data_IF_317201760917
#
_entry.id   IF_317201760917
#
_cell.length_a   1.000
_cell.length_b   1.000
_cell.length_c   1.000
_cell.angle_alpha   90.00
_cell.angle_beta   90.00
_cell.angle_gamma   90.00
#
_symmetry.space_group_name_H-M   'P 1'
#
loop_
_entity.id
_entity.type
_entity.pdbx_description
1 polymer ?
#
# COMPACT_ATOMS: atom_id res chain seq x y z
N UNK A 1 -4.12 5.23 -7.24
CA UNK A 1 -3.92 4.64 -7.09
C UNK A 1 -2.72 5.08 -6.48
N UNK A 2 -2.47 5.23 -5.23
CA UNK A 2 -0.90 5.91 -4.54
C UNK A 2 -0.52 4.44 -3.88
N UNK A 3 -0.96 2.98 -3.98
CA UNK A 3 -0.08 2.14 -3.91
C UNK A 3 0.16 1.17 -5.07
N UNK A 4 1.25 0.85 -5.63
CA UNK A 4 1.57 -0.12 -6.55
C UNK A 4 2.24 -1.06 -6.43
N UNK A 5 1.51 -2.31 -6.65
CA UNK A 5 2.18 -3.34 -6.69
C UNK A 5 2.51 -4.10 -7.84
N UNK A 6 3.68 -4.46 -7.41
CA UNK A 6 4.88 -5.19 -8.30
C UNK A 6 4.81 -6.28 -7.93
N UNK A 7 4.56 -7.47 -9.10
CA UNK A 7 4.62 -9.03 -8.71
C UNK A 7 6.08 -9.21 -9.52
N UNK A 8 6.66 -9.89 -9.61
CA UNK A 8 8.15 -10.52 -10.06
C UNK A 8 7.53 -11.58 -11.02
N UNK A 9 7.46 -11.44 -12.31
CA UNK A 9 7.08 -12.50 -13.29
C UNK A 9 8.13 -12.87 -14.35
N UNK A 10 9.33 -13.14 -13.83
CA UNK A 10 10.60 -13.75 -14.14
C UNK A 10 12.08 -12.68 -14.11
N UNK A 11 12.77 -13.20 -14.27
CA UNK A 11 14.37 -12.71 -14.22
C UNK A 11 15.49 -13.25 -15.03
N UNK A 12 16.59 -12.30 -15.12
CA UNK A 12 17.40 -12.83 -15.82
C UNK A 12 18.55 -12.09 -15.23
N UNK A 13 20.27 -12.30 -16.32
CA UNK A 13 21.44 -11.96 -15.18
C UNK A 13 20.91 -10.29 -14.68
N UNK A 14 20.92 -9.52 -15.51
CA UNK A 14 20.91 -8.05 -16.04
C UNK A 14 19.42 -7.62 -15.72
N UNK A 15 18.32 -8.19 -15.65
CA UNK A 15 17.00 -8.06 -15.92
C UNK A 15 16.20 -8.31 -14.83
N UNK A 16 15.28 -7.57 -14.01
CA UNK A 16 13.73 -8.17 -13.60
C UNK A 16 12.61 -7.81 -14.48
N UNK A 17 11.64 -8.57 -14.31
CA UNK A 17 10.46 -8.63 -15.34
C UNK A 17 9.36 -8.45 -14.46
N UNK A 18 8.74 -7.48 -14.21
CA UNK A 18 7.04 -6.83 -13.63
C UNK A 18 6.24 -7.22 -14.12
N UNK A 19 4.97 -7.67 -13.47
CA UNK A 19 3.72 -7.01 -13.76
C UNK A 19 3.47 -6.47 -12.44
N UNK A 20 2.46 -5.17 -13.13
CA UNK A 20 1.74 -4.12 -12.44
C UNK A 20 0.17 -4.44 -12.10
N UNK A 21 0.26 -4.30 -11.50
CA UNK A 21 -1.49 -4.58 -10.79
C UNK A 21 -2.46 -3.67 -11.40
N UNK A 22 -3.67 -4.14 -12.05
CA UNK A 22 -4.89 -3.48 -12.86
C UNK A 22 -5.10 -2.29 -11.91
N UNK A 23 -4.97 -2.01 -10.42
CA UNK A 23 -5.39 -0.88 -10.11
C UNK A 23 -4.24 0.45 -10.09
N UNK A 24 -3.13 -0.06 -10.29
CA UNK A 24 -1.60 1.42 -10.84
C UNK A 24 -1.81 1.74 -11.78
N UNK A 25 -2.40 2.71 -11.77
CA UNK A 25 -1.82 3.59 -13.15
C UNK A 25 -0.13 3.99 -13.30
N UNK A 26 0.21 3.76 -14.75
CA UNK A 26 1.58 3.88 -14.86
C UNK A 26 1.51 4.62 -16.47
N UNK A 27 2.73 5.69 -16.94
CA UNK A 27 2.39 5.91 -18.26
C UNK A 27 3.91 5.65 -18.68
N UNK A 28 3.95 5.58 -19.71
CA UNK A 28 5.50 4.86 -20.51
C UNK A 28 5.60 6.32 -21.66
N UNK A 29 6.35 7.20 -21.46
CA UNK A 29 6.37 8.49 -22.45
C UNK A 29 7.96 8.40 -23.04
N UNK A 30 8.05 8.74 -23.93
CA UNK A 30 9.59 8.74 -24.69
C UNK A 30 10.41 7.95 -24.08
N UNK A 31 9.83 7.00 -23.13
CA UNK A 31 11.38 5.80 -22.51
C UNK A 31 11.42 5.88 -21.34
N UNK A 32 10.36 7.14 -20.48
CA UNK A 32 10.00 7.34 -19.24
C UNK A 32 9.17 6.78 -18.42
N UNK A 33 9.22 5.76 -17.73
CA UNK A 33 8.25 5.00 -17.17
C UNK A 33 7.86 5.86 -15.65
N UNK A 34 6.55 6.36 -15.61
CA UNK A 34 6.22 6.72 -14.28
C UNK A 34 4.77 6.35 -13.35
N UNK A 35 4.53 6.15 -12.21
CA UNK A 35 3.56 5.75 -11.87
C UNK A 35 2.65 7.01 -11.86
N UNK A 36 1.47 7.16 -11.75
CA UNK A 36 0.45 7.90 -11.82
C UNK A 36 -0.33 7.97 -10.28
N UNK A 37 -0.35 9.14 -9.77
CA UNK A 37 -1.16 8.87 -8.24
C UNK A 37 -2.24 10.58 -8.79
N UNK A 38 -2.85 10.66 -7.54
CA UNK A 38 -3.98 11.76 -7.64
C UNK A 38 -3.51 13.04 -7.91
N UNK A 39 -2.50 12.84 -7.17
CA UNK A 39 -1.26 14.47 -7.32
C UNK A 39 0.06 14.48 -7.67
N UNK A 40 0.33 13.47 -8.78
CA UNK A 40 1.58 13.33 -9.17
C UNK A 40 1.83 12.27 -10.25
N UNK A 41 2.61 12.57 -10.56
CA UNK A 41 3.62 12.18 -12.02
C UNK A 41 5.14 11.46 -11.39
N UNK A 42 5.13 10.40 -11.26
CA UNK A 42 6.46 10.30 -10.61
C UNK A 42 7.11 9.12 -11.45
N UNK A 43 8.76 9.79 -11.46
CA UNK A 43 9.11 8.50 -12.27
C UNK A 43 10.10 7.51 -11.57
N UNK A 44 10.81 6.44 -12.19
CA UNK A 44 10.78 5.46 -10.59
C UNK A 44 12.52 6.08 -10.60
N UNK A 45 13.33 7.07 -11.23
CA UNK A 45 14.45 7.58 -11.27
C UNK A 45 14.48 8.62 -10.64
N UNK A 46 12.90 9.07 -9.64
CA UNK A 46 13.13 10.14 -9.15
C UNK A 46 12.82 9.88 -7.63
N UNK A 47 13.99 9.08 -7.32
CA UNK A 47 14.12 8.62 -6.13
C UNK A 47 14.77 9.39 -5.02
N UNK A 48 15.14 10.72 -4.91
CA UNK A 48 15.89 11.61 -4.67
C UNK A 48 14.91 12.30 -3.50
N UNK A 49 14.04 12.73 -3.45
CA UNK A 49 13.09 13.25 -2.44
C UNK A 49 12.10 12.46 -1.86
N UNK A 50 11.61 12.07 -2.03
CA UNK A 50 10.10 11.36 -1.52
C UNK A 50 10.69 9.80 -1.37
N UNK A 51 11.34 9.24 -0.47
CA UNK A 51 11.50 7.49 -0.60
C UNK A 51 10.19 7.22 -0.32
N UNK A 52 9.89 6.35 -1.59
CA UNK A 52 8.66 5.17 -1.97
C UNK A 52 8.93 3.99 -0.96
N UNK A 53 7.89 4.32 0.56
CA UNK A 53 8.16 3.15 1.44
C UNK A 53 7.51 1.92 0.76
N UNK A 54 8.20 0.33 0.81
CA UNK A 54 8.27 -0.79 -0.17
C UNK A 54 7.70 -1.64 1.49
N UNK A 55 6.75 -2.28 1.06
CA UNK A 55 6.38 -3.52 1.11
C UNK A 55 6.75 -4.45 0.38
N UNK A 56 7.64 -5.80 1.02
CA UNK A 56 8.18 -6.84 0.52
C UNK A 56 7.10 -8.07 0.98
N UNK A 57 6.66 -8.67 0.28
CA UNK A 57 5.70 -10.03 0.45
C UNK A 57 6.44 -11.34 -0.20
N UNK A 58 7.17 -11.83 0.47
CA UNK A 58 7.69 -13.18 -0.55
C UNK A 58 6.72 -14.18 -0.81
N UNK A 59 6.80 -14.77 -2.01
CA UNK A 59 6.38 -16.10 -2.17
C UNK A 59 5.95 -16.86 -1.37
N UNK A 60 6.95 -17.53 -0.38
CA UNK A 60 6.76 -18.62 0.39
C UNK A 60 6.27 -18.25 2.04
N UNK A 61 5.77 -16.50 1.84
CA UNK A 61 5.35 -15.88 2.91
C UNK A 61 4.34 -15.08 2.67
N UNK A 62 3.58 -15.09 2.34
CA UNK A 62 2.85 -13.76 1.33
C UNK A 62 2.18 -12.70 2.35
N UNK A 63 2.12 -13.21 4.08
CA UNK A 63 1.13 -12.75 5.02
C UNK A 63 2.39 -11.86 6.08
N UNK A 64 3.81 -11.92 5.32
CA UNK A 64 4.65 -11.53 6.31
C UNK A 64 5.44 -10.30 4.86
N UNK A 65 5.25 -9.06 5.74
CA UNK A 65 6.22 -7.71 5.20
C UNK A 65 7.46 -7.69 5.88
N UNK A 66 8.64 -7.95 4.78
CA UNK A 66 9.46 -7.46 5.32
C UNK A 66 10.11 -6.28 4.73
N UNK A 67 11.31 -4.96 5.40
CA UNK A 67 11.98 -4.19 4.86
C UNK A 67 13.23 -4.90 3.71
N UNK A 68 13.15 -4.37 3.13
CA UNK A 68 14.44 -5.14 1.79
C UNK A 68 14.64 -4.20 1.24
N UNK A 69 15.33 -4.14 -0.37
CA UNK A 69 16.09 -3.51 -1.16
C UNK A 69 14.85 -2.71 -2.34
N UNK A 70 14.80 -1.79 -2.44
CA UNK A 70 13.83 -1.01 -3.20
C UNK A 70 14.01 -2.00 -4.71
N UNK A 71 12.45 -2.47 -5.16
CA UNK A 71 12.86 -3.38 -6.41
C UNK A 71 13.09 -2.23 -7.74
N UNK A 72 12.85 -1.13 -7.63
CA UNK A 72 13.51 0.07 -8.60
C UNK A 72 13.99 0.42 -8.21
N UNK A 73 15.26 0.58 -7.40
CA UNK A 73 16.44 1.26 -6.91
C UNK A 73 17.21 0.34 -7.91
N UNK A 74 18.46 1.46 -8.71
CA UNK A 74 19.48 0.90 -9.56
C UNK A 74 18.89 0.44 -11.14
N UNK A 75 17.48 0.75 -10.85
CA UNK A 75 17.80 0.30 -12.43
C UNK A 75 18.07 1.30 -13.71
N UNK A 76 18.85 1.55 -14.37
CA UNK A 76 18.78 2.21 -15.57
C UNK A 76 18.05 2.19 -16.90
N UNK A 77 17.06 0.99 -17.15
CA UNK A 77 15.94 1.60 -18.05
C UNK A 77 14.87 0.47 -17.66
N UNK A 78 13.75 1.05 -18.35
CA UNK A 78 12.57 0.21 -18.21
C UNK A 78 11.93 0.02 -20.29
N UNK A 79 11.77 -1.20 -19.65
CA UNK A 79 10.82 -1.27 -21.41
C UNK A 79 9.58 -1.88 -20.85
N UNK A 80 8.05 -1.75 -21.84
CA UNK A 80 7.19 -2.11 -21.75
C UNK A 80 7.59 -3.58 -22.83
N UNK A 81 7.18 -4.89 -22.19
CA UNK A 81 7.15 -6.39 -22.83
C UNK A 81 5.97 -6.36 -22.55
N UNK A 82 4.51 -6.69 -22.38
CA UNK A 82 3.35 -6.58 -22.58
C UNK A 82 2.27 -6.19 -21.64
N UNK A 83 0.81 -5.76 -21.86
CA UNK A 83 0.18 -5.57 -21.34
C UNK A 83 0.50 -5.25 -19.88
N UNK A 84 0.75 -4.45 -19.01
CA UNK A 84 0.79 -4.54 -17.61
C UNK A 84 2.35 -5.03 -17.02
N UNK A 85 2.99 -5.70 -18.44
CA UNK A 85 4.15 -6.05 -17.78
C UNK A 85 5.56 -5.26 -18.42
N UNK A 86 6.37 -5.13 -17.88
CA UNK A 86 7.72 -4.29 -17.74
C UNK A 86 9.13 -4.92 -17.19
N UNK A 87 9.87 -5.01 -18.17
CA UNK A 87 11.07 -5.13 -18.17
C UNK A 87 12.32 -4.09 -16.85
N UNK A 88 12.64 -4.55 -16.24
CA UNK A 88 13.47 -3.52 -15.72
C UNK A 88 15.14 -3.75 -15.62
N UNK A 89 15.93 -3.04 -16.49
CA UNK A 89 17.32 -3.55 -16.51
C UNK A 89 18.40 -3.09 -14.89
N UNK A 90 18.84 -4.01 -14.52
CA UNK A 90 19.64 -3.54 -13.14
C UNK A 90 20.69 -4.49 -12.83
N UNK A 91 21.55 -4.65 -12.59
CA UNK A 91 23.04 -4.84 -12.08
C UNK A 91 22.92 -6.00 -10.95
N UNK A 92 21.40 -5.60 -10.34
CA UNK A 92 20.90 -6.12 -8.71
C UNK A 92 19.87 -7.68 -8.79
N UNK A 93 19.28 -7.92 -10.37
CA UNK A 93 18.81 -8.70 -10.64
C UNK A 93 18.94 -9.97 -9.53
N UNK A 94 20.07 -10.33 -9.40
CA UNK A 94 20.11 -11.53 -8.67
C UNK A 94 19.34 -11.47 -6.67
N UNK A 95 19.23 -10.00 -6.49
CA UNK A 95 18.40 -9.80 -5.10
C UNK A 95 17.32 -10.19 -5.12
N UNK A 96 16.35 -10.67 -6.52
CA UNK A 96 14.74 -10.62 -6.31
C UNK A 96 14.73 -12.02 -7.08
N UNK A 97 13.47 -12.83 -6.17
CA UNK A 97 13.04 -14.16 -6.84
C UNK A 97 11.76 -14.07 -7.27
N UNK A 98 11.20 -14.76 -8.47
CA UNK A 98 9.90 -14.89 -8.59
C UNK A 98 8.93 -15.16 -7.70
N UNK A 99 8.05 -14.43 -8.85
CA UNK A 99 6.40 -14.45 -7.68
C UNK A 99 6.12 -13.65 -6.12
N UNK A 100 7.52 -13.36 -5.52
CA UNK A 100 8.00 -12.18 -4.78
C UNK A 100 6.90 -10.89 -5.35
N UNK A 101 6.00 -10.09 -4.21
CA UNK A 101 5.37 -9.11 -4.38
C UNK A 101 5.58 -7.52 -3.76
N UNK A 102 5.93 -6.95 -4.78
CA UNK A 102 6.36 -5.62 -4.00
C UNK A 102 5.25 -4.40 -4.06
N UNK A 103 5.06 -3.83 -2.81
CA UNK A 103 4.29 -2.30 -3.02
C UNK A 103 5.15 -1.63 -2.59
N UNK A 104 4.58 -0.31 -3.48
CA UNK A 104 5.38 0.94 -3.47
C UNK A 104 4.60 1.69 -3.34
N UNK A 105 4.60 2.62 -2.05
CA UNK A 105 3.65 3.42 -1.82
C UNK A 105 4.35 4.46 -1.10
N UNK A 106 3.28 6.04 -1.53
CA UNK A 106 3.61 7.26 -1.03
C UNK A 106 3.82 7.49 0.65
N UNK A 107 4.85 7.94 1.33
CA UNK A 107 4.91 8.12 2.86
C UNK A 107 3.63 8.99 3.62
N UNK A 108 3.20 10.18 2.19
CA UNK A 108 2.39 11.04 2.65
C UNK A 108 1.05 10.57 3.33
N UNK A 109 0.57 10.54 4.35
CA UNK A 109 -0.66 10.51 5.14
C UNK A 109 -1.48 11.56 5.27
N UNK A 110 -1.98 11.90 3.87
CA UNK A 110 -2.90 13.11 3.75
C UNK A 110 -4.38 12.95 3.97
N UNK A 111 -5.04 11.60 3.57
CA UNK A 111 -6.41 11.34 3.87
C UNK A 111 -6.58 10.52 4.84
N UNK A 112 -7.49 10.49 5.99
CA UNK A 112 -8.00 8.80 6.06
C UNK A 112 -8.97 8.42 5.39
N UNK A 113 -9.30 7.22 5.19
CA UNK A 113 -10.72 6.51 4.42
C UNK A 113 -12.15 7.00 5.20
N UNK A 114 -11.69 6.87 6.53
CA UNK A 114 -13.04 7.29 7.72
C UNK A 114 -12.31 8.47 8.54
N UNK A 115 -12.28 9.66 8.34
CA UNK A 115 -12.61 10.69 9.78
C UNK A 115 -13.47 11.02 10.49
N UNK A 116 -13.48 10.77 11.55
CA UNK A 116 -14.36 11.50 12.28
C UNK A 116 -14.36 12.61 13.72
N UNK A 117 -14.98 13.43 13.98
CA UNK A 117 -13.64 14.57 14.83
C UNK A 117 -15.37 15.12 15.93
N UNK A 118 -14.46 15.44 17.17
CA UNK A 118 -15.53 16.85 17.75
C UNK A 118 -16.97 15.85 18.08
N UNK A 119 -17.00 14.59 18.16
CA UNK A 119 -18.55 13.99 17.80
C UNK A 119 -18.42 12.81 18.96
N UNK A 120 -20.27 12.46 19.34
CA UNK A 120 -20.64 12.10 20.54
C UNK A 120 -21.41 10.62 20.14
N UNK A 121 -21.58 9.98 20.81
CA UNK A 121 -22.21 8.10 20.66
C UNK A 121 -22.09 8.21 19.05
N UNK A 122 -20.66 7.38 18.66
CA UNK A 122 -20.43 7.27 16.91
C UNK A 122 -20.56 6.27 16.96
N UNK A 123 -21.42 5.40 15.60
CA UNK A 123 -21.57 4.10 15.57
C UNK A 123 -21.18 3.91 13.96
N UNK A 124 -20.57 3.16 13.69
CA UNK A 124 -20.11 2.61 12.25
C UNK A 124 -20.23 1.22 12.53
N UNK A 125 -21.09 0.71 11.28
CA UNK A 125 -21.84 -0.90 11.06
C UNK A 125 -22.10 -1.27 9.79
N UNK A 126 -21.15 -2.23 9.72
CA UNK A 126 -21.65 -2.92 8.60
C UNK A 126 -20.29 -2.29 7.13
N UNK A 127 -19.23 -1.60 7.28
CA UNK A 127 -18.71 -0.91 6.52
C UNK A 127 -17.41 -2.17 5.98
N UNK A 128 -17.46 -1.92 4.64
CA UNK A 128 -15.84 -2.72 3.82
C UNK A 128 -15.31 -1.71 3.32
N UNK A 129 -14.09 -1.65 3.61
CA UNK A 129 -13.06 -1.11 2.74
C UNK A 129 -12.09 -2.32 2.28
N UNK A 130 -11.46 -2.13 1.39
CA UNK A 130 -10.22 -3.48 0.77
C UNK A 130 -9.03 -2.63 0.17
N UNK A 131 -9.33 -0.98 0.42
CA UNK A 131 -7.89 -0.57 0.01
C UNK A 131 -7.92 1.03 1.07
N UNK A 132 -7.13 1.72 1.66
CA UNK A 132 -6.76 2.63 1.55
C UNK A 132 -5.47 3.32 1.61
N UNK A 133 -5.29 4.67 0.94
CA UNK A 133 -4.22 5.30 0.79
C UNK A 133 -3.22 5.78 2.37
N UNK A 134 -4.01 5.79 3.51
CA UNK A 134 -3.34 6.26 4.13
C UNK A 134 -3.98 5.48 5.40
N UNK A 135 -4.82 6.02 6.91
CA UNK A 135 -5.25 5.09 8.00
C UNK A 135 -6.83 4.91 7.19
N UNK A 136 -7.20 3.98 7.83
CA UNK A 136 -8.51 3.44 7.24
C UNK A 136 -9.32 4.18 8.42
N UNK A 137 -9.56 4.28 9.64
CA UNK A 137 -10.13 5.05 10.41
C UNK A 137 -9.44 5.62 11.49
N UNK A 138 -9.82 6.90 11.53
CA UNK A 138 -9.56 7.66 12.06
C UNK A 138 -10.44 8.74 13.41
N UNK A 139 -10.71 8.31 14.57
CA UNK A 139 -11.46 8.88 15.33
C UNK A 139 -10.85 9.94 16.30
N UNK A 140 -10.89 11.27 16.41
CA UNK A 140 -10.03 12.56 17.09
C UNK A 140 -11.18 13.29 17.71
N UNK A 141 -11.00 13.50 18.78
CA UNK A 141 -12.02 13.89 20.71
C UNK A 141 -13.39 13.78 20.49
N UNK A 142 -13.41 12.71 20.31
CA UNK A 142 -14.94 12.07 19.63
C UNK A 142 -15.11 11.31 21.50
N UNK A 143 -16.41 11.46 21.51
CA UNK A 143 -17.02 10.58 23.01
C UNK A 143 -18.09 9.52 22.34
N UNK A 144 -17.52 8.14 22.91
CA UNK A 144 -18.21 6.93 22.65
C UNK A 144 -18.23 6.70 21.45
N UNK A 145 -17.06 5.43 20.97
CA UNK A 145 -17.49 5.09 19.51
C UNK A 145 -17.69 3.48 19.88
N UNK A 146 -18.68 3.03 18.72
CA UNK A 146 -18.51 1.90 18.72
C UNK A 146 -18.35 1.23 16.78
N UNK A 147 -17.57 0.11 16.49
CA UNK A 147 -17.14 -0.25 15.59
C UNK A 147 -17.70 -1.86 15.47
N UNK A 148 -18.81 -1.80 14.69
CA UNK A 148 -19.01 -3.45 14.44
C UNK A 148 -18.97 -4.02 12.98
N UNK A 149 -19.28 -4.85 12.85
CA UNK A 149 -18.69 -5.60 11.90
C UNK A 149 -18.55 -4.95 10.53
N UNK A 150 -17.14 -4.34 10.83
CA UNK A 150 -16.42 -3.99 9.65
C UNK A 150 -15.23 -5.21 9.12
N UNK A 151 -15.19 -5.01 7.65
CA UNK A 151 -14.20 -5.65 7.32
C UNK A 151 -13.29 -4.90 6.24
N UNK A 152 -11.95 -4.45 6.70
CA UNK A 152 -10.97 -3.97 5.79
C UNK A 152 -9.88 -4.94 5.95
N UNK A 153 -10.24 -5.36 4.78
CA UNK A 153 -9.27 -6.51 4.21
C UNK A 153 -9.01 -6.44 2.72
N UNK A 154 -8.13 -7.31 2.49
CA UNK A 154 -8.00 -6.87 0.96
C UNK A 154 -8.71 -7.86 -0.23
N UNK A 155 -8.66 -6.72 -1.25
CA UNK A 155 -9.46 -7.88 -2.53
C UNK A 155 -8.61 -7.88 -3.56
N UNK A 156 -9.07 -9.14 -4.77
CA UNK A 156 -8.58 -8.87 -6.15
C UNK A 156 -7.05 -9.60 -6.12
N UNK A 157 -6.92 -10.64 -5.32
CA UNK A 157 -5.07 -11.09 -4.91
C UNK A 157 -4.24 -9.80 -4.16
N UNK A 158 -4.56 -8.77 -3.79
CA UNK A 158 -3.62 -7.61 -2.69
C UNK A 158 -3.97 -8.72 -1.63
N UNK A 159 -2.27 -8.15 -1.07
CA UNK A 159 -2.25 -8.18 0.55
C UNK A 159 -1.75 -7.01 1.19
N UNK A 160 -2.42 -6.41 0.56
CA UNK A 160 -2.00 -4.94 1.27
C UNK A 160 -3.63 -4.10 1.30
N UNK A 161 -4.22 -3.92 2.30
CA UNK A 161 -5.60 -3.38 2.51
C UNK A 161 -5.08 -1.71 2.90
N UNK A 162 -4.34 -1.01 4.01
CA UNK A 162 -3.88 0.19 4.43
C UNK A 162 -2.54 0.45 4.16
N UNK A 163 -2.37 1.39 3.72
CA UNK A 163 -0.79 2.18 3.69
C UNK A 163 -0.23 2.36 5.51
N UNK A 164 -1.38 2.40 6.59
CA UNK A 164 -0.72 2.77 7.93
C UNK A 164 -1.66 1.94 8.55
N UNK A 165 -2.27 2.52 9.89
CA UNK A 165 -3.11 1.81 10.85
C UNK A 165 -4.17 1.98 10.27
N UNK A 166 -5.33 0.23 10.54
CA UNK A 166 -6.28 0.77 10.63
C UNK A 166 -7.45 1.46 11.27
N UNK A 167 -6.97 1.55 12.55
CA UNK A 167 -7.80 1.93 13.58
C UNK A 167 -7.14 3.03 14.48
N UNK A 168 -7.30 4.19 13.92
CA UNK A 168 -6.52 5.18 15.22
C UNK A 168 -7.61 6.39 15.89
N UNK A 169 -7.22 6.09 17.17
CA UNK A 169 -8.30 6.74 18.19
C UNK A 169 -7.64 7.53 18.99
N UNK A 170 -7.62 9.59 18.72
CA UNK A 170 -6.79 10.12 19.06
C UNK A 170 -7.29 10.99 20.30
N UNK A 171 -6.77 10.68 21.64
CA UNK A 171 -7.62 12.21 22.73
C UNK A 171 -9.01 11.92 22.62
N UNK A 172 -9.58 10.86 22.89
CA UNK A 172 -11.37 10.37 22.60
C UNK A 172 -11.20 10.06 23.80
N UNK A 173 -12.49 9.94 24.27
CA UNK A 173 -13.08 9.77 25.69
C UNK A 173 -14.37 8.50 25.93
N UNK A 174 -14.62 8.02 27.13
CA UNK A 174 -15.80 7.07 27.02
C UNK A 174 -15.30 5.94 26.88
N UNK A 175 -16.34 4.99 25.92
CA UNK A 175 -15.89 3.89 25.62
C UNK A 175 -15.35 3.61 23.83
N UNK A 176 -14.68 2.95 23.76
CA UNK A 176 -14.27 2.33 22.44
C UNK A 176 -14.57 1.11 22.08
N UNK A 177 -15.67 0.22 21.32
CA UNK A 177 -16.49 -0.97 21.63
C UNK A 177 -15.58 -1.54 20.02
N UNK A 178 -14.90 -2.35 19.69
CA UNK A 178 -15.15 -2.83 18.50
C UNK A 178 -15.24 -4.26 18.42
N UNK A 179 -16.27 -4.76 17.95
CA UNK A 179 -16.91 -5.98 17.83
C UNK A 179 -16.99 -6.70 16.16
N UNK A 180 -17.10 -7.84 15.88
CA UNK A 180 -17.11 -8.24 15.16
C UNK A 180 -16.55 -8.12 13.71
N UNK A 181 -15.33 -7.72 13.93
CA UNK A 181 -14.34 -6.77 12.93
C UNK A 181 -13.54 -7.54 12.35
N UNK A 182 -13.32 -7.90 10.99
CA UNK A 182 -12.45 -8.24 10.27
C UNK A 182 -11.02 -7.07 10.05
N UNK A 183 -9.90 -7.53 10.12
CA UNK A 183 -8.89 -7.07 9.69
C UNK A 183 -7.75 -7.66 9.13
N UNK A 184 -7.22 -7.07 8.20
CA UNK A 184 -5.88 -8.09 7.33
C UNK A 184 -5.30 -6.92 6.44
N UNK A 185 -3.80 -6.74 6.42
CA UNK A 185 -2.89 -6.23 5.34
C UNK A 185 -2.97 -4.71 5.85
N UNK A 186 -3.11 -4.46 6.94
CA UNK A 186 -2.51 -2.66 7.63
C UNK A 186 -0.80 -2.76 6.90
N UNK A 187 -0.25 -1.98 7.33
CA UNK A 187 1.42 -1.54 7.01
C UNK A 187 1.29 -0.72 8.14
N UNK A 188 0.68 -0.71 8.82
CA UNK A 188 1.38 -0.35 10.60
C UNK A 188 0.26 -1.11 11.45
N UNK A 189 -0.05 -0.32 12.49
CA UNK A 189 -1.04 -1.26 13.63
C UNK A 189 -2.41 -1.35 12.54
N UNK A 190 -2.64 -2.55 13.93
CA UNK A 190 -4.31 -2.80 13.21
C UNK A 190 -4.82 -2.00 14.35
N UNK A 191 -4.79 -1.24 15.86
CA UNK A 191 -5.11 -0.37 16.27
C UNK A 191 -4.16 0.47 17.45
N UNK A 192 -4.43 1.97 16.94
CA UNK A 192 -3.40 2.73 17.75
C UNK A 192 -4.10 3.45 18.24
N UNK A 193 -3.76 3.59 19.76
CA UNK A 193 -4.62 5.36 20.90
C UNK A 193 -3.49 5.89 21.07
N UNK A 194 -3.89 6.77 21.39
CA UNK A 194 -3.30 8.05 22.01
C UNK A 194 -4.38 9.02 23.25
#
# INVERSE_FOLDING_TARGET
PEMHELKIIGKGLFYVDYEIDEQSEYVNENGKFNFVGHDYKRSFKDQSKYAWWIAHFPKDKPHFCQRTYHPLRDVFKIKEIGKRQVRAYTFTANKFKVEDKYYLYDVRRQYAGIFVQNSKNVTFENVKQHFNYSLAFVAQNTENITLTNLDFTPEKGRVMCSVADFIQICMCRGKVIVKDCKFSGAGDDCMNVH
#
